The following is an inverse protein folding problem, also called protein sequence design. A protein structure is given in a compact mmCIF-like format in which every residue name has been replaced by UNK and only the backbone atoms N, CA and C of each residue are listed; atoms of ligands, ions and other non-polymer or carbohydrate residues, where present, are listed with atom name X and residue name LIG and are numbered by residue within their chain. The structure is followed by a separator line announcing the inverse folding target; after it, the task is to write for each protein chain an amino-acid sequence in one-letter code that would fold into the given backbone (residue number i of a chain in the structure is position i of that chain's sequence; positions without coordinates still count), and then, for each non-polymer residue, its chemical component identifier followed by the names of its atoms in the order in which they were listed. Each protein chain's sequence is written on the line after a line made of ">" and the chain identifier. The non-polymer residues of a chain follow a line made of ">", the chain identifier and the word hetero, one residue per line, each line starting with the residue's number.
data_IF_808119854213
#
_entry.id   IF_808119854213
#
_cell.length_a   1.000
_cell.length_b   1.000
_cell.length_c   1.000
_cell.angle_alpha   90.00
_cell.angle_beta   90.00
_cell.angle_gamma   90.00
#
_symmetry.space_group_name_H-M   'P 1'
#
loop_
_entity.id
_entity.type
_entity.pdbx_description
1 polymer ?
#
# COMPACT_ATOMS: atom_id res chain seq x y z
N UNK A 1 25.06 -11.76 -20.87
CA UNK A 1 25.14 -12.46 -19.49
C UNK A 1 24.70 -11.23 -18.76
N UNK A 2 24.36 -11.23 -17.58
CA UNK A 2 24.19 -9.72 -16.65
C UNK A 2 25.27 -10.26 -15.74
N UNK A 3 24.99 -9.16 -14.58
CA UNK A 3 26.14 -9.14 -13.33
C UNK A 3 25.24 -10.03 -12.62
N UNK A 4 23.83 -10.22 -12.88
CA UNK A 4 23.01 -11.79 -11.86
C UNK A 4 23.46 -13.07 -12.30
N UNK A 5 23.88 -13.01 -13.67
CA UNK A 5 23.62 -14.56 -14.05
C UNK A 5 25.28 -14.56 -13.75
N UNK A 6 25.86 -13.59 -13.47
CA UNK A 6 27.87 -14.52 -13.07
C UNK A 6 27.19 -14.47 -11.68
N UNK A 7 26.74 -14.18 -10.73
CA UNK A 7 26.46 -13.90 -9.48
C UNK A 7 25.94 -15.32 -9.12
N UNK A 8 25.14 -15.59 -9.93
CA UNK A 8 24.61 -17.13 -9.77
C UNK A 8 25.45 -18.26 -10.06
N UNK A 9 26.12 -18.05 -11.44
CA UNK A 9 27.01 -19.01 -11.69
C UNK A 9 28.28 -19.15 -10.57
N UNK A 10 28.57 -17.78 -10.26
CA UNK A 10 29.77 -18.15 -9.03
C UNK A 10 29.44 -19.01 -7.71
N UNK A 11 27.85 -18.54 -7.04
CA UNK A 11 27.52 -18.95 -6.12
C UNK A 11 25.86 -19.23 -6.01
N UNK A 12 25.63 -20.50 -7.05
CA UNK A 12 24.27 -21.37 -6.94
C UNK A 12 23.70 -21.46 -6.06
N UNK A 13 23.37 -20.73 -4.75
CA UNK A 13 22.76 -21.12 -3.78
C UNK A 13 22.50 -19.56 -3.50
N UNK A 14 22.34 -18.25 -4.14
CA UNK A 14 22.54 -17.25 -4.29
C UNK A 14 21.21 -16.59 -4.15
N UNK A 15 20.27 -16.89 -3.48
CA UNK A 15 18.76 -16.68 -3.22
C UNK A 15 18.37 -15.21 -3.62
N UNK A 16 19.23 -14.05 -3.08
CA UNK A 16 18.85 -12.72 -3.31
C UNK A 16 19.35 -12.29 -4.51
N UNK A 17 20.04 -12.75 -5.71
CA UNK A 17 20.55 -12.58 -7.03
C UNK A 17 19.37 -13.51 -7.77
N UNK A 18 18.99 -14.51 -7.34
CA UNK A 18 17.94 -15.06 -8.12
C UNK A 18 16.61 -14.32 -8.58
N UNK A 19 16.07 -14.08 -6.94
CA UNK A 19 15.21 -13.05 -6.98
C UNK A 19 15.38 -12.01 -7.56
N UNK A 20 16.12 -11.20 -7.30
CA UNK A 20 16.80 -10.15 -8.63
C UNK A 20 16.43 -10.17 -9.88
N UNK A 21 17.21 -11.57 -10.39
CA UNK A 21 17.26 -12.01 -11.94
C UNK A 21 15.55 -12.12 -11.98
N UNK A 22 14.60 -13.22 -11.42
CA UNK A 22 13.78 -13.27 -11.89
C UNK A 22 12.67 -12.03 -11.71
N UNK A 23 12.76 -11.00 -10.86
CA UNK A 23 12.12 -9.70 -11.12
C UNK A 23 12.56 -9.25 -12.44
N UNK A 24 13.75 -8.73 -12.67
CA UNK A 24 14.39 -8.11 -14.09
C UNK A 24 13.82 -8.79 -15.29
N UNK A 25 13.56 -10.64 -14.89
CA UNK A 25 12.55 -11.40 -15.91
C UNK A 25 11.18 -10.70 -16.04
N UNK A 26 10.17 -10.84 -15.27
CA UNK A 26 9.28 -10.71 -15.02
C UNK A 26 8.83 -8.89 -15.95
N UNK A 27 10.13 -8.11 -15.24
CA UNK A 27 9.84 -6.80 -15.93
C UNK A 27 9.75 -6.99 -17.37
N UNK A 28 10.72 -7.63 -18.12
CA UNK A 28 10.96 -8.11 -19.60
C UNK A 28 9.31 -8.93 -20.01
N UNK A 29 8.58 -9.45 -19.46
CA UNK A 29 7.40 -10.48 -19.69
C UNK A 29 7.93 -11.99 -20.23
N UNK A 30 9.07 -12.25 -19.47
CA UNK A 30 9.68 -13.63 -19.17
C UNK A 30 9.35 -14.14 -18.22
N UNK A 31 8.04 -14.44 -17.55
CA UNK A 31 7.19 -14.99 -16.68
C UNK A 31 7.17 -16.87 -16.61
N UNK A 32 7.78 -17.23 -17.28
CA UNK A 32 8.14 -18.62 -17.53
C UNK A 32 9.38 -18.75 -16.67
N UNK A 33 10.36 -18.25 -17.01
CA UNK A 33 12.01 -17.97 -16.54
C UNK A 33 12.02 -17.45 -15.44
N UNK A 34 11.31 -16.78 -14.65
CA UNK A 34 10.79 -16.27 -13.86
C UNK A 34 10.43 -17.10 -12.55
N UNK A 35 9.68 -17.15 -12.64
CA UNK A 35 8.69 -18.74 -12.05
C UNK A 35 10.13 -19.81 -11.64
N UNK A 36 10.42 -20.14 -12.95
CA UNK A 36 11.17 -21.45 -12.58
C UNK A 36 12.93 -20.79 -11.47
N UNK A 37 13.01 -20.10 -11.63
CA UNK A 37 14.22 -19.44 -10.95
C UNK A 37 13.27 -18.78 -9.34
N UNK A 38 12.22 -18.80 -9.22
CA UNK A 38 11.38 -18.47 -7.80
C UNK A 38 11.23 -19.35 -7.30
N UNK A 39 10.73 -20.66 -8.43
CA UNK A 39 10.33 -22.33 -7.58
C UNK A 39 11.96 -22.32 -7.24
N UNK A 40 12.80 -22.41 -7.61
CA UNK A 40 14.65 -22.69 -6.84
C UNK A 40 14.30 -21.68 -5.83
N UNK A 41 14.57 -21.05 -5.81
CA UNK A 41 14.73 -19.90 -4.40
C UNK A 41 13.85 -20.33 -2.94
N UNK A 42 12.40 -21.15 -3.77
CA UNK A 42 11.50 -21.66 -2.30
C UNK A 42 12.43 -23.09 -2.09
N UNK A 43 13.04 -24.03 -3.57
CA UNK A 43 13.62 -25.35 -2.56
C UNK A 43 15.07 -24.52 -1.98
N UNK A 44 15.86 -23.59 -1.83
CA UNK A 44 16.77 -23.33 -1.10
C UNK A 44 15.93 -22.55 0.58
N UNK A 45 15.42 -21.99 0.25
CA UNK A 45 14.87 -21.11 1.22
C UNK A 45 13.29 -21.27 1.09
N UNK A 46 12.20 -21.86 1.85
CA UNK A 46 11.26 -22.15 1.84
C UNK A 46 10.16 -20.90 2.46
N UNK A 47 10.96 -19.96 3.26
CA UNK A 47 10.39 -18.97 3.93
C UNK A 47 10.14 -17.83 3.31
N UNK A 48 11.05 -17.58 1.99
CA UNK A 48 11.56 -16.82 0.84
C UNK A 48 9.85 -15.63 0.65
N UNK A 49 9.79 -14.91 1.47
CA UNK A 49 8.42 -13.93 1.24
C UNK A 49 8.38 -13.41 -0.60
N UNK A 50 9.29 -12.56 -1.00
CA UNK A 50 9.55 -12.33 -2.39
C UNK A 50 9.37 -13.49 -3.08
N UNK A 51 10.05 -14.33 -3.36
CA UNK A 51 9.73 -15.53 -3.92
C UNK A 51 7.96 -16.60 -3.84
N UNK A 52 7.78 -16.90 -3.07
CA UNK A 52 6.64 -16.83 -2.40
C UNK A 52 5.30 -16.18 -2.99
N UNK A 53 5.66 -14.61 -2.88
CA UNK A 53 4.07 -13.94 -3.26
C UNK A 53 4.59 -13.64 -4.80
N UNK A 54 5.82 -13.51 -5.31
CA UNK A 54 5.20 -13.23 -6.94
C UNK A 54 5.32 -14.38 -7.92
N UNK A 55 5.80 -15.57 -7.68
CA UNK A 55 5.89 -17.06 -8.09
C UNK A 55 3.79 -17.05 -7.88
N UNK A 56 3.47 -17.11 -6.34
CA UNK A 56 2.18 -17.29 -6.64
C UNK A 56 1.15 -16.24 -7.89
N UNK A 57 1.55 -14.76 -7.52
CA UNK A 57 1.09 -14.00 -8.57
C UNK A 57 1.09 -14.73 -10.53
N UNK A 58 2.57 -14.67 -10.63
CA UNK A 58 2.84 -15.41 -12.09
C UNK A 58 2.26 -16.60 -12.44
N UNK A 59 1.79 -17.42 -11.18
CA UNK A 59 1.03 -18.81 -11.37
C UNK A 59 -0.91 -18.50 -10.94
N UNK A 60 -0.94 -17.46 -11.35
CA UNK A 60 -2.28 -16.45 -10.83
C UNK A 60 -3.40 -16.79 -9.80
N UNK A 61 -2.14 -16.85 -8.59
CA UNK A 61 -3.42 -17.53 -7.21
C UNK A 61 -2.96 -16.38 -6.16
N UNK A 62 -4.23 -15.97 -6.16
CA UNK A 62 -4.55 -14.86 -5.35
C UNK A 62 -4.27 -15.31 -3.81
N UNK A 63 -3.40 -14.81 -3.13
CA UNK A 63 -3.30 -14.76 -1.87
C UNK A 63 -3.99 -13.17 -0.65
N UNK A 64 -4.33 -13.51 0.39
CA UNK A 64 -4.83 -12.55 1.20
C UNK A 64 -4.61 -11.47 1.74
N UNK A 65 -3.34 -11.66 1.51
CA UNK A 65 -1.80 -10.47 1.43
C UNK A 65 -0.50 -10.43 1.22
N UNK A 66 -0.01 -9.42 0.90
CA UNK A 66 1.37 -9.62 0.43
C UNK A 66 2.56 -10.10 1.80
N UNK A 67 3.56 -11.07 2.25
CA UNK A 67 4.46 -11.20 2.96
C UNK A 67 5.07 -9.79 3.38
N UNK A 68 5.04 -9.71 4.93
CA UNK A 68 6.02 -7.97 5.43
C UNK A 68 7.73 -8.43 5.02
N UNK A 69 8.07 -9.47 5.12
CA UNK A 69 9.72 -9.16 4.43
C UNK A 69 9.22 -8.71 3.51
N UNK A 70 8.72 -9.06 2.20
CA UNK A 70 8.60 -8.91 1.20
C UNK A 70 8.31 -6.93 0.88
N UNK A 71 7.18 -6.61 1.22
CA UNK A 71 6.81 -5.36 1.68
C UNK A 71 8.34 -4.47 2.27
N UNK A 72 8.48 -4.65 3.42
CA UNK A 72 9.63 -3.80 3.95
C UNK A 72 11.02 -4.02 3.08
N UNK A 73 11.19 -5.28 2.42
CA UNK A 73 12.45 -5.50 1.82
C UNK A 73 12.28 -4.60 0.24
N UNK A 74 11.14 -4.58 -0.42
CA UNK A 74 11.51 -3.60 -1.12
C UNK A 74 10.95 -2.21 -1.27
N UNK A 75 10.93 -1.71 0.13
CA UNK A 75 11.05 -0.45 0.00
C UNK A 75 11.99 0.06 0.85
N UNK A 76 12.36 -0.46 2.03
CA UNK A 76 14.04 -0.79 2.08
C UNK A 76 15.23 0.12 0.90
N UNK A 77 14.84 -1.38 -0.10
CA UNK A 77 15.94 -0.67 -1.15
C UNK A 77 15.42 0.42 -2.10
N UNK A 78 14.60 0.68 -1.87
CA UNK A 78 13.89 2.04 -2.94
C UNK A 78 14.26 3.53 -2.31
N UNK A 79 14.19 3.46 -0.65
CA UNK A 79 14.07 4.58 -0.32
C UNK A 79 15.01 5.75 -0.56
N UNK A 80 16.17 5.68 -0.67
CA UNK A 80 17.19 6.63 -1.36
C UNK A 80 17.04 7.54 -2.48
N UNK A 81 15.83 7.12 -3.21
CA UNK A 81 15.23 7.67 -4.58
C UNK A 81 13.93 7.51 -4.84
N UNK A 82 13.75 7.08 -3.74
CA UNK A 82 11.48 6.76 -3.46
C UNK A 82 10.69 7.72 -4.27
N UNK A 83 11.31 9.12 -3.93
CA UNK A 83 10.18 10.57 -4.60
C UNK A 83 10.42 10.90 -5.26
N UNK A 84 11.75 11.05 -5.97
CA UNK A 84 12.14 11.05 -7.35
C UNK A 84 11.49 10.35 -7.82
N UNK A 85 11.76 9.36 -8.16
CA UNK A 85 11.33 8.13 -8.87
C UNK A 85 9.35 8.04 -8.53
N UNK A 86 9.03 8.21 -8.35
CA UNK A 86 7.27 8.09 -7.71
C UNK A 86 7.14 9.81 -8.01
N UNK A 87 7.04 10.52 -7.61
CA UNK A 87 6.44 11.81 -8.22
C UNK A 87 7.07 11.96 -9.62
N UNK A 88 8.52 12.14 -10.28
CA UNK A 88 8.89 12.56 -11.61
C UNK A 88 8.71 11.46 -12.45
N UNK A 89 8.77 10.56 -12.02
CA UNK A 89 8.76 9.11 -13.23
C UNK A 89 7.27 8.55 -13.74
N UNK A 90 6.20 8.22 -12.23
CA UNK A 90 5.98 7.83 -12.07
C UNK A 90 4.21 8.70 -12.22
N UNK A 91 4.48 10.31 -12.18
CA UNK A 91 3.76 11.16 -12.06
C UNK A 91 2.03 10.72 -10.49
N UNK A 92 2.89 10.53 -9.28
CA UNK A 92 2.11 10.25 -8.57
C UNK A 92 1.47 11.18 -7.94
N UNK A 93 0.21 11.16 -7.79
CA UNK A 93 -0.52 12.01 -7.15
C UNK A 93 -1.67 11.08 -6.60
N UNK A 94 -1.90 10.24 -5.77
CA UNK A 94 -2.91 10.04 -5.00
C UNK A 94 -2.77 10.86 -3.41
N UNK A 95 -1.46 11.40 -2.57
CA UNK A 95 -1.49 12.02 -1.78
C UNK A 95 -2.78 13.44 -2.37
N UNK A 96 -2.48 14.16 -3.67
CA UNK A 96 -3.27 15.39 -3.65
C UNK A 96 -4.73 14.75 -4.05
N UNK A 97 -4.91 13.47 -4.21
CA UNK A 97 -6.58 13.06 -4.42
C UNK A 97 -7.18 12.90 -3.12
N UNK A 98 -6.71 11.97 -1.97
CA UNK A 98 -6.89 12.24 -0.64
C UNK A 98 -7.05 13.57 0.07
N UNK A 99 -6.04 14.58 -0.31
CA UNK A 99 -6.42 15.74 0.05
C UNK A 99 -7.32 16.25 -0.09
N UNK A 100 -7.99 16.33 -1.59
CA UNK A 100 -8.61 16.95 -2.17
C UNK A 100 -10.41 16.01 -1.86
N UNK A 101 -10.10 14.88 -1.76
CA UNK A 101 -11.70 13.96 -1.41
C UNK A 101 -11.95 14.32 -0.10
N UNK A 102 -10.88 14.32 1.18
CA UNK A 102 -11.31 14.52 2.28
C UNK A 102 -11.59 15.42 2.58
N UNK A 103 -11.10 16.73 1.83
CA UNK A 103 -11.30 18.39 2.40
C UNK A 103 -12.94 18.70 1.65
N UNK A 104 -13.47 17.60 0.75
CA UNK A 104 -14.43 17.69 0.21
C UNK A 104 -15.59 16.73 1.03
N UNK A 105 -15.18 15.77 2.06
CA UNK A 105 -16.18 15.20 2.84
C UNK A 105 -16.65 15.91 4.28
N UNK A 106 -15.76 17.10 4.16
CA UNK A 106 -15.79 17.75 5.80
C UNK A 106 -16.58 18.79 5.77
N UNK A 107 -17.66 18.54 6.47
CA UNK A 107 -18.51 19.52 6.60
C UNK A 107 -18.03 21.01 6.87
N UNK A 108 -17.18 21.24 7.60
CA UNK A 108 -16.77 22.51 7.91
C UNK A 108 -15.02 22.33 8.04
N UNK A 109 -14.20 23.60 7.78
CA UNK A 109 -12.49 23.77 7.87
C UNK A 109 -12.25 23.19 9.12
N UNK A 110 -11.72 22.23 9.57
CA UNK A 110 -11.28 22.13 10.85
C UNK A 110 -9.74 21.74 10.64
N UNK A 111 -9.18 22.44 11.34
CA UNK A 111 -7.80 22.22 12.03
C UNK A 111 -6.97 21.93 12.78
N UNK A 112 -7.92 21.08 13.71
CA UNK A 112 -7.60 20.17 15.17
C UNK A 112 -8.06 18.87 14.78
N UNK A 113 -7.87 18.05 13.70
CA UNK A 113 -7.73 16.98 13.39
C UNK A 113 -6.79 15.85 14.00
N UNK A 114 -7.48 14.71 14.83
CA UNK A 114 -6.28 13.41 14.66
C UNK A 114 -6.19 12.57 13.82
N UNK A 115 -4.94 12.77 13.10
CA UNK A 115 -4.61 12.16 11.65
C UNK A 115 -4.00 10.82 11.88
N UNK A 116 -4.46 9.87 11.33
CA UNK A 116 -3.22 8.71 10.89
C UNK A 116 -2.92 7.92 9.62
N UNK A 117 -1.69 8.24 9.35
CA UNK A 117 -1.65 8.10 7.97
C UNK A 117 -0.88 6.34 7.62
N UNK A 118 -1.41 5.99 7.52
CA UNK A 118 -1.57 4.35 7.09
C UNK A 118 -0.31 3.96 6.14
N UNK A 119 0.47 3.04 6.29
CA UNK A 119 1.73 2.82 5.12
C UNK A 119 2.42 4.29 4.42
N UNK A 120 2.66 5.51 5.40
CA UNK A 120 2.84 6.50 5.20
C UNK A 120 3.92 7.10 4.03
N UNK A 121 5.26 6.04 3.90
CA UNK A 121 6.58 5.79 3.38
C UNK A 121 7.46 7.08 3.52
N UNK A 122 7.78 7.99 2.44
CA UNK A 122 8.19 8.79 3.00
C UNK A 122 8.02 10.31 3.55
N UNK A 123 6.56 9.93 3.63
CA UNK A 123 5.43 11.42 4.16
C UNK A 123 4.84 12.20 3.11
N UNK A 124 4.57 11.70 1.94
CA UNK A 124 4.26 12.30 0.67
C UNK A 124 2.96 12.90 1.31
N UNK A 125 2.28 12.46 1.92
CA UNK A 125 0.82 13.06 2.61
C UNK A 125 0.66 13.98 4.09
N UNK A 126 2.01 13.85 4.26
CA UNK A 126 2.13 14.59 5.66
C UNK A 126 2.28 16.05 5.14
N UNK A 127 2.89 16.88 4.75
CA UNK A 127 2.73 18.23 4.65
C UNK A 127 1.25 18.82 3.75
N UNK A 128 0.84 17.87 3.43
CA UNK A 128 -0.82 18.02 2.47
C UNK A 128 -1.68 18.41 3.79
N UNK A 129 -1.39 17.57 4.78
CA UNK A 129 -2.81 17.53 6.00
C UNK A 129 -1.70 18.39 7.21
N UNK A 130 -0.60 18.23 7.33
CA UNK A 130 0.19 19.46 8.42
C UNK A 130 -0.88 20.63 8.84
N UNK A 131 -1.40 21.22 8.05
CA UNK A 131 -1.60 22.39 8.80
C UNK A 131 -3.32 22.02 9.23
N UNK A 132 -4.09 21.26 9.09
CA UNK A 132 -5.70 20.41 9.51
C UNK A 132 -4.73 19.56 10.68
N UNK A 133 -3.81 19.08 10.96
CA UNK A 133 -3.26 18.11 12.22
C UNK A 133 -3.60 18.59 13.31
N UNK A 134 -3.93 18.92 14.69
CA UNK A 134 -3.59 18.48 15.66
C UNK A 134 -2.46 17.66 16.29
N UNK A 135 -2.61 16.63 15.44
CA UNK A 135 -1.81 15.48 15.83
C UNK A 135 -1.77 14.39 14.05
N UNK A 136 -0.23 14.02 13.56
CA UNK A 136 -0.43 13.43 12.86
C UNK A 136 0.75 12.09 13.02
N UNK A 137 -0.26 11.27 12.50
CA UNK A 137 0.62 10.46 13.00
C UNK A 137 1.17 9.55 12.05
N UNK A 138 2.18 9.11 11.55
CA UNK A 138 2.66 8.03 10.75
C UNK A 138 2.76 6.93 11.03
N UNK A 139 2.55 5.40 10.02
CA UNK A 139 3.44 4.05 10.38
C UNK A 139 3.52 3.63 9.10
N UNK A 140 4.53 3.33 9.19
CA UNK A 140 4.89 2.08 8.22
C UNK A 140 6.07 0.74 8.25
N UNK A 141 6.29 -0.17 7.64
CA UNK A 141 7.23 -1.79 8.01
C UNK A 141 8.32 -1.19 7.61
N UNK A 142 8.89 0.24 6.77
CA UNK A 142 10.20 -0.16 6.25
C UNK A 142 11.15 1.10 6.63
N UNK A 143 11.94 0.78 7.94
CA UNK A 143 12.67 2.03 8.80
C UNK A 143 12.92 3.04 7.83
N UNK A 144 13.68 2.64 6.93
CA UNK A 144 14.34 3.37 6.14
C UNK A 144 13.15 4.68 5.18
N UNK A 145 12.15 4.02 4.74
CA UNK A 145 11.39 5.05 4.77
C UNK A 145 10.77 6.04 5.77
N UNK A 146 10.54 5.88 6.78
CA UNK A 146 10.26 6.62 8.18
C UNK A 146 10.94 7.27 8.65
N UNK A 147 13.16 7.00 8.50
CA UNK A 147 14.01 8.09 8.45
C UNK A 147 13.47 9.35 7.43
N UNK A 148 13.53 8.75 6.12
CA UNK A 148 12.73 10.33 5.23
C UNK A 148 11.94 11.09 5.65
N UNK A 149 10.84 10.69 5.71
CA UNK A 149 9.76 10.93 6.79
C UNK A 149 9.82 11.74 8.02
N UNK A 150 10.61 11.41 8.84
CA UNK A 150 11.48 12.05 9.75
C UNK A 150 11.62 13.68 9.26
N UNK A 151 12.58 13.25 8.33
CA UNK A 151 13.13 14.62 7.25
C UNK A 151 12.24 15.57 7.37
N UNK A 152 10.86 15.55 6.93
CA UNK A 152 9.92 16.62 7.09
C UNK A 152 9.75 17.14 7.55
N UNK A 153 10.09 16.70 8.93
CA UNK A 153 9.89 17.55 10.40
C UNK A 153 8.06 17.92 10.46
N UNK A 154 7.26 17.05 9.65
CA UNK A 154 5.17 17.08 9.47
C UNK A 154 4.95 16.29 10.38
N UNK A 155 5.26 14.94 10.78
CA UNK A 155 4.53 13.89 11.88
C UNK A 155 5.00 14.44 13.01
N UNK A 156 4.11 14.17 13.90
CA UNK A 156 4.44 14.22 15.48
C UNK A 156 4.54 13.09 15.80
N UNK A 157 4.34 11.88 15.25
CA UNK A 157 5.10 10.73 15.56
C UNK A 157 4.99 9.59 14.74
N UNK A 158 6.25 8.84 14.18
CA UNK A 158 6.17 8.06 13.41
C UNK A 158 6.50 6.53 14.15
N UNK A 159 5.91 5.66 13.30
CA UNK A 159 5.83 4.20 13.92
C UNK A 159 6.55 2.90 12.96
N UNK A 160 7.35 2.38 13.24
CA UNK A 160 8.13 0.89 12.78
C UNK A 160 6.80 0.42 12.77
N UNK A 161 6.29 -0.66 12.06
CA UNK A 161 5.07 -1.23 12.76
C UNK A 161 4.26 -2.16 11.25
N UNK A 162 3.65 -3.22 11.44
CA UNK A 162 2.48 -3.52 10.82
C UNK A 162 1.02 -2.39 11.44
N UNK A 163 0.37 -2.33 9.80
CA UNK A 163 -0.75 -1.04 10.08
C UNK A 163 -2.03 -1.57 11.09
N UNK A 164 -1.86 -3.03 10.80
CA UNK A 164 -2.93 -3.83 12.18
C UNK A 164 -2.34 -3.99 13.43
N UNK A 165 -1.13 -3.49 13.47
CA UNK A 165 -1.16 -3.83 14.83
C UNK A 165 -1.14 -2.23 15.73
N UNK A 166 -1.02 -1.64 15.21
CA UNK A 166 -1.06 0.34 15.14
C UNK A 166 -2.86 0.15 15.55
N UNK A 167 -3.59 -0.37 14.30
CA UNK A 167 -5.17 -0.31 14.62
C UNK A 167 -5.84 -0.89 15.45
N UNK A 168 -4.98 -2.14 15.85
CA UNK A 168 -5.72 -2.93 17.50
C UNK A 168 -5.44 -2.07 18.20
N UNK A 169 -4.86 -0.98 18.83
CA UNK A 169 -4.63 -0.50 19.84
C UNK A 169 -4.87 0.88 19.93
N UNK A 170 -6.05 1.22 18.83
CA UNK A 170 -6.44 2.29 18.57
C UNK A 170 -7.94 2.31 18.66
N UNK A 171 -8.58 3.13 19.59
CA UNK A 171 -9.93 3.33 19.43
C UNK A 171 -10.55 4.76 20.23
N UNK A 172 -11.36 5.31 18.87
CA UNK A 172 -12.07 6.71 18.95
C UNK A 172 -10.74 7.53 18.85
N UNK A 173 -9.74 7.14 18.34
CA UNK A 173 -8.52 8.27 18.62
C UNK A 173 -8.61 9.27 17.34
N UNK A 174 -9.01 8.59 15.78
CA UNK A 174 -8.68 9.80 14.73
C UNK A 174 -9.84 9.86 14.41
N UNK A 175 -9.64 11.65 13.78
CA UNK A 175 -10.66 12.10 13.21
C UNK A 175 -10.50 11.40 11.42
N UNK A 176 -9.77 11.61 10.79
CA UNK A 176 -8.77 10.77 9.91
C UNK A 176 -8.04 9.55 9.91
N UNK A 177 -8.07 8.66 9.13
CA UNK A 177 -7.17 7.92 8.50
C UNK A 177 -7.25 7.97 7.06
N UNK A 178 -5.63 8.02 6.69
CA UNK A 178 -5.92 7.72 5.65
C UNK A 178 -4.69 6.36 5.22
N UNK A 179 -4.73 5.64 3.32
CA UNK A 179 -4.02 5.05 3.23
C UNK A 179 -3.85 5.14 1.71
N UNK A 180 -2.29 5.93 1.47
CA UNK A 180 -2.46 6.09 -0.23
C UNK A 180 -1.29 4.70 -0.45
N UNK A 181 -2.26 4.55 -1.84
CA UNK A 181 -1.15 2.92 -2.18
C UNK A 181 -0.72 2.18 -1.36
N UNK A 182 -1.53 1.55 -0.05
CA UNK A 182 -1.39 0.65 0.89
C UNK A 182 -1.84 -0.62 0.64
N UNK A 183 -3.27 -0.71 -0.16
CA UNK A 183 -3.92 -1.96 -0.39
C UNK A 183 -3.62 -2.62 -1.22
N UNK A 184 -2.66 -2.02 -2.22
CA UNK A 184 -1.75 -2.94 -3.46
C UNK A 184 -0.73 -4.10 -2.63
N UNK A 185 -0.75 -4.09 -1.65
CA UNK A 185 -0.39 -5.23 -1.10
C UNK A 185 -0.91 -5.87 0.05
N UNK A 186 -2.80 -5.39 0.26
CA UNK A 186 -3.43 -6.10 0.94
C UNK A 186 -4.31 -6.49 -0.02
N UNK A 187 -4.40 -8.12 -0.22
CA UNK A 187 -5.93 -8.61 -0.87
C UNK A 187 -7.21 -8.41 0.38
N UNK A 188 -6.88 -9.23 1.32
CA UNK A 188 -8.55 -9.08 1.84
C UNK A 188 -8.57 -8.15 3.04
N UNK A 189 -9.66 -7.14 2.56
CA UNK A 189 -9.68 -6.28 3.26
C UNK A 189 -10.62 -5.75 4.90
N UNK A 190 -11.31 -6.92 5.15
CA UNK A 190 -12.35 -7.02 6.42
C UNK A 190 -12.18 -6.37 7.50
N UNK A 191 -10.41 -7.29 7.99
CA UNK A 191 -10.18 -6.94 9.63
C UNK A 191 -9.36 -5.87 9.26
N UNK A 192 -8.54 -4.93 8.39
CA UNK A 192 -8.55 -4.01 8.71
C UNK A 192 -9.73 -3.14 8.60
N UNK A 193 -10.54 -3.24 7.45
CA UNK A 193 -11.61 -2.27 7.78
C UNK A 193 -12.36 -2.26 8.96
N UNK A 194 -12.53 -3.34 9.71
CA UNK A 194 -12.72 -2.99 11.69
C UNK A 194 -12.08 -2.71 11.95
N UNK A 195 -11.13 -2.42 12.31
CA UNK A 195 -10.16 -2.16 13.23
C UNK A 195 -9.49 -0.45 12.53
N UNK A 196 -9.94 -0.05 11.21
CA UNK A 196 -10.12 0.96 10.84
C UNK A 196 -11.67 2.13 11.58
N UNK A 197 -12.73 1.05 11.63
CA UNK A 197 -13.68 1.34 12.51
C UNK A 197 -13.58 1.78 13.81
N UNK A 198 -13.06 1.09 14.56
CA UNK A 198 -12.84 1.39 15.92
C UNK A 198 -11.51 2.30 16.17
N UNK A 199 -10.55 2.15 14.78
CA UNK A 199 -9.65 3.20 15.06
C UNK A 199 -10.69 4.90 14.92
N UNK A 200 -11.40 4.78 14.04
CA UNK A 200 -11.90 6.40 14.30
C UNK A 200 -12.88 7.18 14.65
N UNK A 201 -13.09 8.12 15.29
CA UNK A 201 -13.91 8.52 16.30
C UNK A 201 -15.19 9.00 15.44
N UNK A 202 -16.47 8.71 15.89
CA UNK A 202 -17.34 8.88 15.18
C UNK A 202 -17.76 9.75 14.43
N UNK A 203 -17.90 9.86 13.43
CA UNK A 203 -18.12 10.73 12.14
C UNK A 203 -16.73 11.26 11.40
N UNK A 204 -16.23 10.19 11.89
CA UNK A 204 -14.24 10.12 11.42
C UNK A 204 -14.36 9.52 9.66
N UNK A 205 -13.49 10.17 9.27
CA UNK A 205 -13.05 9.51 7.48
C UNK A 205 -12.13 8.65 7.34
N UNK A 206 -12.47 7.79 6.92
CA UNK A 206 -11.14 6.53 5.93
C UNK A 206 -11.12 6.97 4.72
N UNK A 207 -10.21 7.72 4.13
CA UNK A 207 -9.43 8.15 2.78
C UNK A 207 -8.31 7.13 2.56
N UNK A 208 -8.84 6.31 1.05
CA UNK A 208 -7.53 5.57 0.87
C UNK A 208 -7.70 5.29 -0.93
N UNK A 209 -6.62 4.69 -1.47
CA UNK A 209 -6.89 4.53 -2.84
C UNK A 209 -6.85 2.88 -3.20
N UNK A 210 -7.00 2.33 -4.28
CA UNK A 210 -7.52 0.33 -4.77
C UNK A 210 -7.03 1.11 -5.41
N UNK A 211 -6.22 0.18 -6.64
CA UNK A 211 -5.66 -0.68 -7.87
C UNK A 211 -7.25 -1.37 -8.24
N UNK A 212 -7.55 -0.74 -9.71
CA UNK A 212 -8.90 -1.36 -10.09
C UNK A 212 -8.41 -2.40 -11.41
N UNK A 213 -8.91 -2.78 -12.44
CA UNK A 213 -8.72 -3.78 -13.62
C UNK A 213 -8.98 -5.18 -13.37
N UNK A 214 -9.82 -5.62 -12.42
CA UNK A 214 -10.27 -6.71 -12.21
C UNK A 214 -11.76 -6.77 -13.07
N UNK A 215 -12.10 -8.05 -13.55
CA UNK A 215 -13.70 -8.05 -13.94
C UNK A 215 -14.37 -8.55 -13.35
N UNK A 216 -13.79 -9.26 -11.99
CA UNK A 216 -14.48 -10.09 -10.99
C UNK A 216 -15.23 -9.52 -9.96
N UNK A 217 -16.44 -9.59 -8.91
CA UNK A 217 -16.31 -9.10 -7.65
C UNK A 217 -15.51 -9.94 -6.59
N UNK A 218 -14.64 -8.79 -5.87
CA UNK A 218 -13.82 -9.29 -4.73
C UNK A 218 -12.19 -8.43 -5.39
N UNK A 219 -11.21 -9.53 -4.79
CA UNK A 219 -10.04 -8.33 -5.15
C UNK A 219 -9.35 -9.90 -5.83
N UNK A 220 -8.08 -9.52 -6.45
CA UNK A 220 -6.51 -10.07 -6.92
C UNK A 220 -5.16 -9.89 -6.95
N UNK A 221 -4.46 -10.85 -6.97
CA UNK A 221 -3.20 -10.80 -6.99
C UNK A 221 -3.12 -10.30 -8.80
N UNK A 222 -2.05 -9.47 -9.17
CA UNK A 222 -1.88 -9.42 -10.47
C UNK A 222 -0.74 -10.15 -10.42
N UNK A 223 -0.17 -10.39 -11.95
CA UNK A 223 1.29 -10.24 -12.48
C UNK A 223 2.29 -9.49 -12.05
N UNK A 224 1.98 -8.14 -11.84
CA UNK A 224 2.71 -7.37 -10.95
C UNK A 224 2.98 -7.47 -9.63
N UNK A 225 2.03 -8.55 -9.10
CA UNK A 225 2.44 -8.93 -7.43
C UNK A 225 1.52 -7.66 -7.01
N UNK A 226 1.16 -7.04 -7.43
CA UNK A 226 -0.27 -5.64 -6.28
C UNK A 226 -1.35 -6.31 -6.41
N UNK A 227 -2.01 -5.90 -5.53
CA UNK A 227 -3.14 -6.46 -5.26
C UNK A 227 -4.36 -5.21 -6.24
N UNK A 228 -5.27 -5.77 -6.63
CA UNK A 228 -6.47 -4.91 -7.25
C UNK A 228 -7.84 -5.30 -6.47
N UNK A 229 -8.81 -4.48 -6.30
CA UNK A 229 -9.91 -4.60 -5.67
C UNK A 229 -11.07 -3.86 -6.70
N UNK A 230 -12.08 -4.64 -6.47
CA UNK A 230 -13.59 -4.21 -7.02
C UNK A 230 -14.34 -3.21 -6.68
N UNK A 231 -15.01 -2.39 -7.43
CA UNK A 231 -15.77 -1.35 -6.30
C UNK A 231 -16.67 -2.30 -5.74
N UNK A 232 -17.45 -3.18 -5.98
CA UNK A 232 -18.25 -4.09 -5.06
C UNK A 232 -17.93 -4.69 -4.28
N UNK A 233 -16.56 -4.90 -4.08
CA UNK A 233 -15.96 -5.49 -2.62
C UNK A 233 -15.57 -5.05 -1.55
N UNK A 234 -15.08 -3.27 -2.28
CA UNK A 234 -14.63 -2.64 -1.58
C UNK A 234 -16.14 -1.89 -0.58
N UNK A 235 -17.40 -1.72 -1.28
CA UNK A 235 -18.65 -1.19 -0.84
C UNK A 235 -19.46 -2.21 -0.19
N UNK A 236 -18.90 -3.57 -0.19
CA UNK A 236 -19.55 -4.97 0.68
C UNK A 236 -18.64 -4.97 1.77
N UNK A 237 -17.34 -4.62 1.89
CA UNK A 237 -16.62 -4.97 3.44
C UNK A 237 -16.61 -3.44 3.86
N UNK A 238 -17.20 -2.26 3.35
CA UNK A 238 -17.45 -1.22 3.98
C UNK A 238 -18.59 -1.33 5.05
N UNK A 239 -20.22 -1.34 4.04
CA UNK A 239 -20.92 -1.53 4.93
C UNK A 239 -20.94 -2.72 6.04
N UNK A 240 -20.39 -3.93 5.56
CA UNK A 240 -20.31 -5.02 6.79
C UNK A 240 -19.74 -4.45 8.17
N UNK A 241 -19.04 -3.78 7.97
CA UNK A 241 -17.83 -3.12 9.01
C UNK A 241 -18.34 -1.65 9.15
N UNK A 242 -19.86 -1.10 9.31
CA UNK A 242 -20.02 0.08 9.44
C UNK A 242 -19.71 1.63 8.92
N UNK A 243 -19.15 1.22 8.03
CA UNK A 243 -18.63 2.36 7.12
C UNK A 243 -19.41 3.03 5.74
N UNK A 244 -19.59 3.92 6.01
CA UNK A 244 -20.62 4.48 4.62
C UNK A 244 -19.91 5.06 3.57
N UNK A 245 -19.89 4.82 2.51
CA UNK A 245 -19.50 5.42 1.37
C UNK A 245 -19.74 7.08 1.79
N UNK A 246 -18.80 8.05 1.20
CA UNK A 246 -19.20 9.59 1.02
C UNK A 246 -18.64 10.33 -0.47
N UNK A 247 -17.95 9.40 -1.00
CA UNK A 247 -17.29 9.36 -2.22
C UNK A 247 -16.61 8.26 -2.89
N UNK A 248 -16.33 8.41 -3.93
CA UNK A 248 -15.98 7.31 -4.55
C UNK A 248 -15.64 7.96 -6.02
N UNK A 249 -14.02 7.96 -6.47
CA UNK A 249 -13.61 9.15 -7.75
C UNK A 249 -12.75 8.17 -8.55
N UNK A 250 -13.39 7.79 -9.84
CA UNK A 250 -11.91 7.05 -10.97
C UNK A 250 -11.03 7.79 -10.90
N UNK A 251 -9.58 7.64 -11.30
CA UNK A 251 -8.62 8.40 -10.95
C UNK A 251 -7.62 7.58 -11.89
N UNK A 252 -6.55 7.75 -12.60
CA UNK A 252 -5.05 7.48 -12.39
C UNK A 252 -4.04 7.88 -12.07
N UNK A 253 -4.24 6.92 -10.90
CA UNK A 253 -2.97 6.82 -9.76
C UNK A 253 -1.72 6.87 -9.68
N UNK A 254 -1.16 6.70 -11.19
CA UNK A 254 0.24 6.83 -11.57
C UNK A 254 0.46 6.11 -12.58
N UNK A 255 1.76 6.52 -13.71
CA UNK A 255 2.17 6.49 -14.71
C UNK A 255 2.97 5.24 -14.18
N UNK A 256 2.96 3.57 -14.89
CA UNK A 256 4.07 2.76 -14.68
C UNK A 256 4.63 2.22 -16.47
N UNK A 257 5.69 2.58 -16.71
CA UNK A 257 6.40 2.22 -17.65
C UNK A 257 5.62 3.07 -19.02
N UNK A 258 5.03 4.36 -19.58
CA UNK A 258 4.14 4.82 -20.00
C UNK A 258 2.61 4.23 -20.04
N UNK A 259 2.10 3.59 -19.17
CA UNK A 259 1.12 2.59 -19.07
C UNK A 259 0.23 3.21 -17.63
N UNK A 260 -0.65 4.00 -17.92
CA UNK A 260 -1.79 4.37 -16.75
C UNK A 260 -1.99 3.16 -16.19
N UNK A 261 -1.98 3.44 -15.06
CA UNK A 261 -2.60 2.56 -13.53
C UNK A 261 -3.85 3.05 -13.05
N UNK A 262 -4.82 2.81 -13.66
CA UNK A 262 -6.15 3.03 -12.93
C UNK A 262 -6.73 2.82 -11.68
N UNK A 263 -7.24 3.67 -10.72
CA UNK A 263 -7.93 2.77 -9.53
C UNK A 263 -8.84 3.79 -9.28
N UNK A 264 -8.96 3.65 -7.92
CA UNK A 264 -10.14 4.73 -6.89
C UNK A 264 -9.69 5.75 -5.82
N UNK A 265 -9.99 6.26 -5.31
CA UNK A 265 -10.21 6.91 -4.43
C UNK A 265 -11.37 6.92 -3.74
N UNK A 266 -11.21 6.43 -2.54
CA UNK A 266 -12.86 5.64 -1.47
C UNK A 266 -12.45 7.17 -0.23
N UNK A 267 -13.00 7.64 0.16
CA UNK A 267 -13.75 8.25 1.77
C UNK A 267 -14.90 7.59 1.75
N UNK A 268 -14.32 6.90 2.99
CA UNK A 268 -15.76 6.27 3.96
C UNK A 268 -16.01 7.37 5.39
N UNK A 269 -16.72 7.22 5.92
CA UNK A 269 -17.58 7.99 6.79
C UNK A 269 -18.13 6.79 7.91
N UNK A 270 -17.22 6.94 9.26
CA UNK A 270 -18.06 5.85 10.47
C UNK A 270 -19.28 6.76 10.72
N UNK A 271 -20.31 5.47 10.24
CA UNK A 271 -21.62 6.06 11.35
C UNK A 271 -21.51 6.79 12.92
N UNK A 272 -22.49 7.31 13.51
CA UNK A 272 -22.80 7.41 15.01
C UNK A 272 -23.16 6.30 15.37
N UNK A 273 -22.98 6.13 16.31
CA UNK A 273 -23.56 4.41 17.15
C UNK A 273 -24.88 5.27 17.30
N UNK A 274 -26.00 5.22 17.22
CA UNK A 274 -27.41 5.64 17.75
C UNK A 274 -27.81 5.37 19.34
#
# INVERSE_FOLDING_TARGET
>A
MCIRDRAIAIEPVFTQAMNNLAKLLMDKSDNAEAASLFERVLELDKNNGMAQHLLAALQGRTTTTAPESYVAGLFNDAAGNFDRHLVEVLEYKVPQYLKTAVSAAQDEENNSLDILDLGCGTGLCGPLFRQQAKKLVGVDLAPGMLEQAAELGVYDRLITGDISSVLRNSKSAYDVVLAADVFIYVGELEQVFEAVERALKPGGLFAFSVESGIDSDGYSLLTTGRYAHSISYIKTVAAATGLREVNMDAKVLRIDRGTPINGHIFVLKREWAG
#
